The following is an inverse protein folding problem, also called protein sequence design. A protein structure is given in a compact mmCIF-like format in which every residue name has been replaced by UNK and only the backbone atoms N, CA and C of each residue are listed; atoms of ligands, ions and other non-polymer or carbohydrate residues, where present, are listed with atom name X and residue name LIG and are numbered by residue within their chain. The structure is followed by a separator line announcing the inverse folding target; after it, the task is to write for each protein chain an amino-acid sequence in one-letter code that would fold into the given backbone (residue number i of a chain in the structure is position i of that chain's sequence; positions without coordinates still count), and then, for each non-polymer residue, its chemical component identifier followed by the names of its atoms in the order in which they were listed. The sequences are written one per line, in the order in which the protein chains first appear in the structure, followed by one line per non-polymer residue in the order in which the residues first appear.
data_IF_592562747473
#
_entry.id   IF_592562747473
#
_cell.length_a   1.000
_cell.length_b   1.000
_cell.length_c   1.000
_cell.angle_alpha   90.00
_cell.angle_beta   90.00
_cell.angle_gamma   90.00
#
_symmetry.space_group_name_H-M   'P 1'
#
loop_
_entity.id
_entity.type
_entity.pdbx_description
1 polymer ?
#
# COMPACT_ATOMS: atom_id res chain seq x y z
N UNK A 1 11.62 0.24 6.31
CA UNK A 1 11.86 1.25 6.91
C UNK A 1 10.48 1.10 7.53
N UNK A 2 10.85 1.49 9.40
CA UNK A 2 9.52 1.88 10.13
C UNK A 2 10.07 3.79 9.92
N UNK A 3 8.84 4.55 10.31
CA UNK A 3 9.02 5.51 11.00
C UNK A 3 7.97 5.91 11.44
N UNK A 4 7.83 6.41 13.11
CA UNK A 4 7.14 6.76 14.39
C UNK A 4 6.90 8.57 14.50
N UNK A 5 5.26 8.89 14.67
CA UNK A 5 5.25 10.15 15.13
C UNK A 5 4.66 9.44 16.73
N UNK A 6 4.03 10.36 17.28
CA UNK A 6 3.31 9.97 18.91
C UNK A 6 2.08 9.17 18.66
N UNK A 7 1.38 9.63 17.31
CA UNK A 7 -0.36 8.83 17.10
C UNK A 7 0.16 7.46 16.04
N UNK A 8 1.39 7.73 15.21
CA UNK A 8 0.86 6.32 13.66
C UNK A 8 2.26 6.02 13.88
N UNK A 9 2.33 5.05 13.24
CA UNK A 9 3.64 4.23 12.88
C UNK A 9 3.38 3.64 10.85
N UNK A 10 4.19 4.51 10.85
CA UNK A 10 4.47 4.22 9.19
C UNK A 10 5.37 3.13 9.16
N UNK A 11 5.46 1.93 8.39
CA UNK A 11 5.37 0.51 8.46
C UNK A 11 5.58 -0.03 6.85
N UNK A 12 6.31 -0.98 6.45
CA UNK A 12 5.87 -1.48 5.44
C UNK A 12 4.71 -1.98 4.98
N UNK A 13 3.85 -2.41 4.11
CA UNK A 13 2.97 -3.43 4.08
C UNK A 13 3.07 -4.45 3.80
N UNK A 14 2.68 -5.61 4.29
CA UNK A 14 2.51 -6.75 4.19
C UNK A 14 1.13 -7.24 4.03
N UNK A 15 1.17 -8.71 3.00
CA UNK A 15 0.15 -9.50 2.59
C UNK A 15 -1.04 -8.87 3.46
N UNK A 16 -0.72 -9.75 4.66
CA UNK A 16 -2.02 -9.44 6.13
C UNK A 16 -2.78 -8.21 5.91
N UNK A 17 -2.17 -6.65 6.05
CA UNK A 17 -2.75 -5.70 5.77
C UNK A 17 -3.80 -5.44 4.76
N UNK A 18 -3.97 -6.46 3.62
CA UNK A 18 -4.76 -6.51 2.74
C UNK A 18 -6.38 -6.30 2.99
N UNK A 19 -7.03 -6.67 4.36
CA UNK A 19 -8.21 -6.11 4.75
C UNK A 19 -8.68 -5.09 5.29
N UNK A 20 -7.52 -4.65 5.82
CA UNK A 20 -7.91 -2.85 6.01
C UNK A 20 -7.95 -1.75 5.06
N UNK A 21 -6.84 -2.33 3.98
CA UNK A 21 -6.86 -1.53 2.73
C UNK A 21 -8.15 -1.77 2.12
N UNK A 22 -8.54 -2.85 2.14
CA UNK A 22 -9.69 -2.92 1.18
C UNK A 22 -11.10 -2.24 1.60
N UNK A 23 -10.70 -2.79 3.40
CA UNK A 23 -11.98 -1.94 4.10
C UNK A 23 -11.78 -0.41 3.93
N UNK A 24 -10.76 0.39 3.46
CA UNK A 24 -10.33 1.62 3.52
C UNK A 24 -11.19 2.04 1.94
N UNK A 25 -10.65 1.52 1.08
CA UNK A 25 -10.44 1.30 -0.41
C UNK A 25 -12.53 1.33 -0.50
N UNK A 26 -12.96 0.27 0.12
CA UNK A 26 -14.53 0.22 -0.35
C UNK A 26 -15.23 1.50 0.66
N UNK A 27 -15.01 2.21 1.40
CA UNK A 27 -15.38 3.20 2.20
C UNK A 27 -16.02 4.40 1.25
N UNK A 28 -17.32 4.65 0.91
CA UNK A 28 -17.89 5.82 0.07
C UNK A 28 -17.43 6.87 0.50
N UNK A 29 -16.89 7.40 1.06
CA UNK A 29 -15.69 8.57 1.23
C UNK A 29 -14.85 8.68 0.42
N UNK A 30 -14.08 7.15 0.12
CA UNK A 30 -12.77 7.27 -0.44
C UNK A 30 -13.33 7.03 -1.97
N UNK A 31 -14.58 6.05 -2.14
CA UNK A 31 -15.10 6.24 -3.87
C UNK A 31 -15.51 7.16 -4.72
N UNK A 32 -15.81 8.30 -3.35
CA UNK A 32 -16.64 9.77 -3.88
C UNK A 32 -15.60 10.31 -5.06
N UNK A 33 -14.04 10.22 -4.20
CA UNK A 33 -12.95 10.87 -5.11
C UNK A 33 -12.09 10.06 -6.30
N UNK A 34 -12.53 8.62 -5.78
CA UNK A 34 -11.93 7.49 -6.72
C UNK A 34 -12.96 6.71 -7.73
N UNK A 35 -13.71 7.66 -7.82
CA UNK A 35 -14.67 6.77 -8.71
C UNK A 35 -14.43 5.66 -10.03
N UNK A 36 -14.92 4.26 -9.66
CA UNK A 36 -14.61 3.28 -10.83
C UNK A 36 -13.18 2.33 -9.91
N UNK A 37 -12.97 2.79 -8.90
CA UNK A 37 -11.15 2.26 -8.11
C UNK A 37 -11.97 0.96 -6.89
N UNK A 38 -13.26 0.36 -7.39
CA UNK A 38 -14.04 -0.68 -6.07
C UNK A 38 -12.79 -1.52 -6.55
N UNK A 39 -12.33 -2.39 -5.74
CA UNK A 39 -11.37 -3.33 -5.53
C UNK A 39 -11.88 -4.51 -5.05
N UNK A 40 -11.77 -6.01 -5.54
CA UNK A 40 -12.02 -6.77 -4.98
C UNK A 40 -10.85 -7.47 -3.88
N UNK A 41 -11.57 -8.17 -2.86
CA UNK A 41 -10.26 -8.54 -1.77
C UNK A 41 -9.38 -9.15 -2.70
N UNK A 42 -9.64 -10.00 -3.80
CA UNK A 42 -8.27 -10.74 -4.48
C UNK A 42 -7.57 -9.25 -5.14
N UNK A 43 -8.59 -8.96 -5.94
CA UNK A 43 -7.21 -7.67 -6.70
C UNK A 43 -6.80 -6.74 -5.35
N UNK A 44 -6.99 -6.27 -4.10
CA UNK A 44 -6.36 -5.58 -3.04
C UNK A 44 -5.00 -6.86 -2.74
N UNK A 45 -5.05 -8.09 -2.57
CA UNK A 45 -4.38 -8.89 -2.50
C UNK A 45 -3.07 -9.32 -3.80
N UNK A 46 -3.33 -9.42 -4.65
CA UNK A 46 -2.77 -9.02 -6.23
C UNK A 46 -2.14 -7.77 -5.42
N UNK A 47 -2.56 -6.24 -5.09
CA UNK A 47 -2.10 -5.14 -5.21
C UNK A 47 -0.85 -5.52 -4.33
N UNK A 48 -1.89 -5.87 -3.23
CA UNK A 48 -0.12 -5.77 -2.13
C UNK A 48 1.15 -6.57 -2.50
N UNK A 49 0.70 -7.84 -3.22
CA UNK A 49 1.44 -8.99 -3.61
C UNK A 49 2.82 -8.26 -4.44
N UNK A 50 2.01 -7.56 -5.29
CA UNK A 50 2.77 -6.73 -6.63
C UNK A 50 3.64 -5.84 -6.09
N UNK A 51 2.94 -5.03 -4.95
CA UNK A 51 3.78 -3.95 -4.59
C UNK A 51 5.05 -4.29 -3.34
N UNK A 52 4.91 -5.46 -2.73
CA UNK A 52 5.72 -6.24 -2.01
C UNK A 52 6.89 -6.65 -2.62
N UNK A 53 6.80 -7.37 -4.04
CA UNK A 53 7.28 -8.19 -5.01
C UNK A 53 8.15 -7.23 -5.75
N UNK A 54 8.06 -5.69 -6.14
CA UNK A 54 8.52 -4.77 -6.86
C UNK A 54 9.75 -4.07 -6.51
N UNK A 55 10.18 -4.41 -5.38
CA UNK A 55 11.47 -3.61 -4.33
C UNK A 55 12.45 -3.28 -5.67
N UNK A 56 12.49 -2.30 -6.24
CA UNK A 56 13.08 -1.53 -7.49
C UNK A 56 12.71 -0.84 -8.46
N UNK A 57 11.98 -0.76 -8.80
CA UNK A 57 11.20 -0.09 -9.64
C UNK A 57 9.61 -0.03 -9.79
N UNK A 58 9.33 1.18 -8.81
CA UNK A 58 7.60 0.95 -8.37
C UNK A 58 6.83 1.20 -9.68
N UNK A 59 5.65 0.97 -10.34
CA UNK A 59 5.04 1.12 -11.82
C UNK A 59 4.05 1.87 -11.79
N UNK A 60 3.92 2.23 -10.34
CA UNK A 60 2.29 2.95 -10.04
C UNK A 60 2.41 4.63 -9.26
N UNK A 61 1.41 4.88 -9.94
CA UNK A 61 1.61 6.79 -9.69
C UNK A 61 1.10 7.38 -8.78
N UNK A 62 0.59 6.10 -7.76
CA UNK A 62 -0.50 6.97 -6.82
C UNK A 62 -0.67 5.83 -4.96
N UNK A 63 1.03 5.69 -4.94
CA UNK A 63 0.74 5.10 -3.06
C UNK A 63 2.51 5.24 -2.77
N UNK A 64 2.94 6.54 -2.49
CA UNK A 64 4.31 7.43 -1.84
C UNK A 64 5.24 6.48 -1.18
N UNK A 65 6.09 6.54 -1.99
CA UNK A 65 7.85 6.65 -1.53
C UNK A 65 7.88 6.06 -0.76
N UNK A 66 8.50 4.74 -0.12
CA UNK A 66 8.88 4.37 0.19
C UNK A 66 9.85 2.79 0.36
N UNK A 67 9.39 2.01 -0.72
CA UNK A 67 10.38 1.11 -0.82
C UNK A 67 11.50 0.84 -1.15
N UNK A 68 12.31 2.11 -1.32
CA UNK A 68 13.73 2.19 -1.63
C UNK A 68 14.97 2.99 -0.61
N UNK A 69 15.32 2.45 0.77
CA UNK A 69 15.90 2.67 2.03
C UNK A 69 16.97 1.95 2.64
N UNK A 70 17.13 0.55 1.90
CA UNK A 70 18.01 -0.49 2.07
C UNK A 70 18.10 -1.70 1.20
N UNK A 71 18.90 -0.94 0.28
CA UNK A 71 19.83 -1.80 -0.38
C UNK A 71 21.19 -0.64 -0.81
N UNK A 72 21.67 -0.41 -0.05
CA UNK A 72 23.13 0.08 0.00
C UNK A 72 23.57 0.23 0.98
N UNK A 73 23.83 -0.81 1.64
CA UNK A 73 25.67 -1.05 2.84
C UNK A 73 25.34 -2.91 2.15
N UNK A 74 26.30 -2.91 1.41
CA UNK A 74 26.88 -4.49 1.12
C UNK A 74 27.72 -4.07 -0.01
#
# INVERSE_FOLDING_TARGET
MQRSTERLILRPLVLEDWLDVHTYQDDERYLRFNAGEGRTPEQVQDFIRALTSSCGHPPYRFFLRLCCAVSSVG
#
